data_IF_018165874466
#
_entry.id   IF_018165874466
#
_cell.length_a   1.000
_cell.length_b   1.000
_cell.length_c   1.000
_cell.angle_alpha   90.00
_cell.angle_beta   90.00
_cell.angle_gamma   90.00
#
_symmetry.space_group_name_H-M   'P 1'
#
loop_
_entity.id
_entity.type
_entity.pdbx_description
1 polymer ?
#
# COMPACT_ATOMS: atom_id res chain seq x y z
N UNK A 1 0.52 -11.55 -12.72
CA UNK A 1 -0.36 -10.27 -12.13
C UNK A 1 0.31 -9.52 -11.19
N UNK A 2 0.83 -9.76 -10.34
CA UNK A 2 1.37 -8.55 -9.62
C UNK A 2 1.98 -7.99 -10.12
N UNK A 3 3.06 -7.70 -11.02
CA UNK A 3 4.16 -7.25 -11.95
C UNK A 3 3.30 -6.40 -12.95
N UNK A 4 2.23 -6.74 -13.43
CA UNK A 4 1.33 -6.01 -14.31
C UNK A 4 0.49 -4.61 -13.81
N UNK A 5 0.16 -4.93 -12.62
CA UNK A 5 -0.70 -4.42 -11.48
C UNK A 5 0.12 -3.44 -11.17
N UNK A 6 1.55 -3.42 -10.31
CA UNK A 6 2.57 -2.51 -10.06
C UNK A 6 2.89 -1.74 -11.54
N UNK A 7 3.14 -2.18 -12.81
CA UNK A 7 3.47 -1.52 -13.63
C UNK A 7 2.23 -0.37 -14.49
N UNK A 8 1.33 -0.72 -14.31
CA UNK A 8 0.03 0.39 -14.35
C UNK A 8 0.47 1.61 -13.28
N UNK A 9 0.55 0.98 -12.06
CA UNK A 9 0.73 2.38 -10.71
C UNK A 9 2.30 2.73 -10.66
N UNK A 10 3.17 2.29 -11.36
CA UNK A 10 3.90 3.20 -11.88
C UNK A 10 4.12 4.02 -12.53
N UNK A 11 3.48 3.61 -14.19
CA UNK A 11 3.05 4.87 -14.79
C UNK A 11 2.76 6.18 -14.19
N UNK A 12 1.96 5.87 -13.17
CA UNK A 12 1.36 7.05 -12.83
C UNK A 12 1.78 7.69 -11.35
N UNK A 13 3.39 6.96 -11.29
CA UNK A 13 3.74 8.08 -10.20
C UNK A 13 5.06 7.41 -9.58
N UNK A 14 5.91 7.79 -8.46
CA UNK A 14 6.56 7.01 -8.19
C UNK A 14 6.24 6.17 -7.15
N UNK A 15 7.12 4.87 -7.15
CA UNK A 15 6.91 3.76 -5.90
C UNK A 15 8.14 3.90 -4.69
N UNK A 16 7.52 3.31 -4.07
CA UNK A 16 8.54 2.62 -3.24
C UNK A 16 8.60 1.26 -2.46
N UNK A 17 9.38 0.13 -3.04
CA UNK A 17 9.54 -1.15 -2.14
C UNK A 17 9.38 -1.01 -0.96
N UNK A 18 8.59 -1.77 -0.15
CA UNK A 18 8.65 -2.50 1.12
C UNK A 18 9.01 -3.95 1.37
N UNK A 19 10.44 -4.01 1.99
CA UNK A 19 10.65 -5.66 2.49
C UNK A 19 10.03 -5.97 3.39
N UNK A 20 10.14 -7.50 3.22
CA UNK A 20 9.95 -8.25 4.25
C UNK A 20 8.12 -8.07 4.37
N UNK A 21 7.27 -8.09 3.49
CA UNK A 21 6.24 -7.66 3.50
C UNK A 21 5.56 -8.79 2.37
N UNK A 22 4.95 -9.77 2.74
CA UNK A 22 4.27 -10.98 1.58
C UNK A 22 5.21 -11.24 0.86
N UNK A 23 5.23 -11.51 -0.36
CA UNK A 23 6.21 -12.22 -1.56
C UNK A 23 6.49 -10.90 -2.59
N UNK A 24 5.80 -9.78 -2.17
CA UNK A 24 6.38 -8.41 -2.71
C UNK A 24 4.91 -6.86 -2.46
N UNK A 25 5.64 -6.33 -2.08
CA UNK A 25 4.92 -5.00 -1.39
C UNK A 25 5.55 -3.34 -1.87
N UNK A 26 4.66 -2.51 -1.87
CA UNK A 26 4.81 -1.44 -2.86
C UNK A 26 4.03 -0.50 -2.25
N UNK A 27 5.04 0.85 -1.52
CA UNK A 27 3.81 1.99 -1.54
C UNK A 27 3.73 3.49 -2.50
N UNK A 28 2.66 3.49 -2.86
CA UNK A 28 2.89 5.26 -3.81
C UNK A 28 1.43 6.48 -2.84
N UNK A 29 1.37 7.01 -3.56
CA UNK A 29 0.95 8.06 -3.16
C UNK A 29 0.07 8.68 -4.69
N UNK A 30 -1.13 8.97 -4.55
CA UNK A 30 -2.41 9.29 -5.28
C UNK A 30 -3.00 10.92 -5.01
N UNK A 31 -2.74 11.27 -6.12
CA UNK A 31 -3.49 13.10 -4.97
C UNK A 31 -5.11 13.29 -5.30
N UNK A 32 -5.40 11.97 -5.59
CA UNK A 32 -6.95 12.04 -5.67
C UNK A 32 -7.11 11.06 -4.43
N UNK A 33 -6.63 10.21 -4.39
CA UNK A 33 -6.90 8.44 -3.34
C UNK A 33 -5.96 8.75 -2.24
N UNK A 34 -4.56 9.93 -1.92
CA UNK A 34 -4.13 9.74 -1.00
C UNK A 34 -3.19 8.73 -1.02
N UNK A 35 -2.57 8.16 0.49
CA UNK A 35 -1.15 7.27 0.56
C UNK A 35 -1.83 5.63 0.48
N UNK A 36 -1.07 4.79 -0.02
CA UNK A 36 -1.51 3.76 -0.40
C UNK A 36 -0.32 2.71 -0.09
N UNK A 37 -0.57 1.33 0.03
CA UNK A 37 0.32 -0.10 0.44
C UNK A 37 -0.36 -0.83 0.00
N UNK A 38 0.73 -1.59 -1.04
CA UNK A 38 0.08 -2.47 -1.97
C UNK A 38 1.34 -3.83 -1.14
N UNK A 39 0.37 -5.10 -1.11
CA UNK A 39 0.80 -5.99 -0.38
C UNK A 39 0.20 -7.68 -1.97
N UNK A 40 1.17 -8.25 -1.77
CA UNK A 40 1.17 -9.70 -2.32
C UNK A 40 1.63 -10.71 -1.62
N UNK A 41 1.47 -11.97 -1.92
CA UNK A 41 2.16 -12.94 -0.86
C UNK A 41 2.07 -14.48 -1.53
N UNK A 42 1.49 -14.03 -2.94
CA UNK A 42 0.78 -15.25 -4.06
C UNK A 42 0.04 -16.10 -3.57
N UNK A 43 -1.26 -15.71 -2.55
CA UNK A 43 -2.73 -16.54 -2.47
C UNK A 43 -3.72 -14.89 -2.65
N UNK A 44 -3.00 -14.07 -1.97
CA UNK A 44 -3.81 -12.54 -1.04
C UNK A 44 -3.17 -11.62 -1.93
N UNK A 45 -4.09 -10.26 -2.61
CA UNK A 45 -3.44 -9.17 -2.74
C UNK A 45 -4.34 -8.41 -2.20
N UNK A 46 -3.63 -7.32 -1.38
CA UNK A 46 -4.32 -6.38 -0.55
C UNK A 46 -3.98 -4.82 -1.21
N UNK A 47 -5.09 -3.65 -1.02
CA UNK A 47 -4.21 -2.57 -0.77
C UNK A 47 -5.20 -1.93 0.19
N UNK A 48 -4.22 -1.40 0.70
CA UNK A 48 -4.72 -0.77 1.61
C UNK A 48 -4.44 1.18 1.55
N UNK A 49 -5.94 1.89 1.49
CA UNK A 49 -5.35 3.73 1.15
C UNK A 49 -5.85 4.07 2.52
N UNK A 50 -5.20 5.51 2.61
CA UNK A 50 -5.63 6.43 3.47
C UNK A 50 -5.14 7.66 2.91
N UNK A 51 -6.78 8.52 3.06
CA UNK A 51 -6.93 9.74 2.57
C UNK A 51 -7.20 10.70 3.71
N UNK A 52 -6.79 12.22 3.95
CA UNK A 52 -7.28 12.87 4.55
C UNK A 52 -9.02 13.00 4.33
N UNK A 53 -9.64 13.43 5.55
CA UNK A 53 -11.32 13.29 5.96
C UNK A 53 -11.72 14.40 5.26
N UNK A 54 -10.98 15.69 5.52
CA UNK A 54 -10.99 16.74 5.51
C UNK A 54 -9.77 17.62 3.70
N UNK A 55 -10.33 17.87 2.84
CA UNK A 55 -9.48 18.88 1.50
C UNK A 55 -8.24 19.68 2.74
N UNK A 56 -7.31 19.51 2.02
CA UNK A 56 -6.04 20.12 2.63
C UNK A 56 -5.28 19.76 4.29
N UNK A 57 -5.96 18.90 4.46
CA UNK A 57 -5.60 18.47 5.69
C UNK A 57 -3.93 17.80 5.73
N UNK A 58 -3.17 17.95 6.49
CA UNK A 58 -2.07 17.40 6.24
C UNK A 58 -2.20 15.45 6.97
N UNK A 59 -1.50 14.98 6.15
CA UNK A 59 -1.57 12.93 6.81
C UNK A 59 -0.10 13.30 7.76
N UNK A 60 -0.30 12.07 8.68
CA UNK A 60 0.79 11.80 9.74
C UNK A 60 2.26 11.45 8.68
N UNK A 61 2.92 11.86 8.59
CA UNK A 61 4.60 11.03 8.23
C UNK A 61 5.07 10.17 7.95
N UNK A 62 4.15 9.23 9.21
CA UNK A 62 4.58 7.65 9.52
C UNK A 62 2.95 6.73 8.96
N UNK A 63 2.41 7.31 8.45
CA UNK A 63 1.46 7.04 8.10
C UNK A 63 1.58 5.67 6.73
N UNK A 64 2.80 5.61 6.03
CA UNK A 64 3.40 4.30 5.48
C UNK A 64 3.19 3.20 6.21
N UNK A 65 4.50 3.71 7.14
CA UNK A 65 4.68 2.46 8.73
C UNK A 65 3.21 1.73 9.12
N UNK A 66 2.61 2.99 9.26
CA UNK A 66 0.81 2.63 10.04
C UNK A 66 -0.21 1.35 9.05
N UNK A 67 0.27 1.87 7.45
CA UNK A 67 -0.34 1.09 6.53
C UNK A 67 0.04 -0.40 6.48
N UNK A 68 1.70 -0.39 6.88
CA UNK A 68 2.46 -1.59 6.51
C UNK A 68 2.24 -2.52 7.48
N UNK A 69 2.15 -1.90 8.78
CA UNK A 69 1.69 -2.99 10.46
C UNK A 69 0.28 -3.50 9.94
N UNK A 70 -0.99 -2.36 9.27
CA UNK A 70 -2.78 -3.01 9.28
C UNK A 70 -2.30 -3.75 8.15
N UNK A 71 -1.53 -3.98 6.78
CA UNK A 71 -1.15 -4.88 5.63
C UNK A 71 -0.80 -5.87 6.45
N UNK A 72 0.44 -6.40 7.13
CA UNK A 72 0.57 -7.33 8.25
C UNK A 72 0.27 -7.84 8.71
N UNK A 73 -0.76 -7.34 9.92
CA UNK A 73 -1.28 -7.87 10.91
C UNK A 73 -2.91 -8.52 9.77
N UNK A 74 -3.11 -7.83 9.31
CA UNK A 74 -4.02 -8.42 7.88
C UNK A 74 -4.08 -9.95 7.48
N UNK A 75 -3.11 -9.49 6.65
CA UNK A 75 -2.19 -10.71 6.13
C UNK A 75 -2.46 -11.84 6.81
N UNK A 76 -1.87 -11.92 7.76
CA UNK A 76 -1.61 -12.89 9.22
C UNK A 76 -3.04 -13.31 9.35
N UNK A 77 -4.11 -12.41 9.92
CA UNK A 77 -5.40 -13.04 10.17
C UNK A 77 -6.21 -13.71 9.09
N UNK A 78 -6.04 -13.43 7.84
CA UNK A 78 -6.45 -14.09 6.58
C UNK A 78 -5.81 -15.40 6.33
N UNK A 79 -4.98 -15.50 6.34
CA UNK A 79 -4.14 -16.92 6.69
C UNK A 79 -4.29 -17.89 7.78
N UNK A 80 -5.10 -17.34 8.86
CA UNK A 80 -5.37 -18.45 10.02
C UNK A 80 -6.53 -19.00 9.62
#
# INVERSE_FOLDING_TARGET
>A
MYEGLRGVQQDSGPMSDIAGLGAGAYSYTDELTGTHVVVYDNNLYLTLGAAPLRPGAAMPGDLVDRLTRVASAALSGLHG
#
